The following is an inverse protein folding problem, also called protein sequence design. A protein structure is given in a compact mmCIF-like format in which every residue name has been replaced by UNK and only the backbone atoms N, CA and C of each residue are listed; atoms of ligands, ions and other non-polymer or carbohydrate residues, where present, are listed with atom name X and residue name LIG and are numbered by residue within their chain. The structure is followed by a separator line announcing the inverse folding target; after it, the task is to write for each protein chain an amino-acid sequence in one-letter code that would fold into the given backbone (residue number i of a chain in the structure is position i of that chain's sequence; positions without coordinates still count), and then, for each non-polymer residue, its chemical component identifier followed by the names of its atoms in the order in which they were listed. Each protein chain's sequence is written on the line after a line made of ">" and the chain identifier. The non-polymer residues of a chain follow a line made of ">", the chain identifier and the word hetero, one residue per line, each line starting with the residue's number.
data_IF_261147153901
#
_entry.id   IF_261147153901
#
_cell.length_a   1.000
_cell.length_b   1.000
_cell.length_c   1.000
_cell.angle_alpha   90.00
_cell.angle_beta   90.00
_cell.angle_gamma   90.00
#
_symmetry.space_group_name_H-M   'P 1'
#
loop_
_entity.id
_entity.type
_entity.pdbx_description
1 polymer ?
#
# COMPACT_ATOMS: atom_id res chain seq x y z
N UNK A 1 -30.25 30.57 16.33
CA UNK A 1 -31.18 31.42 16.68
C UNK A 1 -32.11 31.58 15.23
N UNK A 2 -32.69 31.39 14.57
CA UNK A 2 -33.39 31.50 12.85
C UNK A 2 -34.57 32.07 12.87
N UNK A 3 -34.94 33.04 12.44
CA UNK A 3 -36.36 33.54 11.83
C UNK A 3 -36.46 33.23 10.73
N UNK A 4 -38.21 32.55 10.32
CA UNK A 4 -38.81 32.40 9.01
C UNK A 4 -39.27 33.51 8.57
N UNK A 5 -39.54 33.73 7.34
CA UNK A 5 -40.57 34.08 6.79
C UNK A 5 -40.57 34.05 5.06
N UNK A 6 -41.62 33.53 4.57
CA UNK A 6 -42.16 33.82 3.24
C UNK A 6 -42.44 34.83 3.04
N UNK A 7 -42.52 35.49 1.80
CA UNK A 7 -43.58 35.75 1.15
C UNK A 7 -43.35 36.14 -0.51
N UNK A 8 -44.29 35.46 -1.14
CA UNK A 8 -44.47 35.31 -2.65
C UNK A 8 -44.59 37.06 -3.48
N UNK A 9 -43.75 36.79 -4.40
CA UNK A 9 -43.96 38.00 -5.63
C UNK A 9 -44.15 37.34 -6.78
N UNK A 10 -45.27 36.90 -7.70
CA UNK A 10 -45.67 36.85 -8.81
C UNK A 10 -45.30 37.76 -9.22
N UNK A 11 -44.26 37.93 -10.56
CA UNK A 11 -44.44 38.67 -11.85
C UNK A 11 -44.24 38.10 -13.26
N UNK A 12 -45.23 38.27 -14.03
CA UNK A 12 -45.62 37.88 -15.30
C UNK A 12 -43.89 37.53 -15.99
N UNK A 13 -43.90 36.73 -17.04
CA UNK A 13 -43.02 36.36 -17.62
C UNK A 13 -43.26 37.15 -18.80
N UNK A 14 -41.73 37.69 -19.62
CA UNK A 14 -42.34 38.26 -21.16
C UNK A 14 -41.50 37.37 -22.15
N UNK A 15 -42.03 36.60 -23.17
CA UNK A 15 -41.28 35.89 -23.83
C UNK A 15 -40.95 36.45 -24.76
N UNK A 16 -39.36 36.89 -24.65
CA UNK A 16 -38.11 36.43 -26.16
C UNK A 16 -37.22 36.97 -25.11
N UNK A 17 -36.07 36.09 -24.79
CA UNK A 17 -35.41 35.49 -24.61
C UNK A 17 -34.97 34.08 -24.43
N UNK A 18 -34.85 33.45 -25.67
CA UNK A 18 -34.60 32.25 -25.39
C UNK A 18 -32.85 32.11 -25.73
N UNK A 19 -32.04 32.33 -25.23
CA UNK A 19 -30.84 31.80 -25.06
C UNK A 19 -30.78 30.74 -24.01
N UNK A 20 -30.93 29.49 -24.50
CA UNK A 20 -30.94 28.38 -23.91
C UNK A 20 -28.87 28.21 -23.98
N UNK A 21 -28.58 28.25 -22.92
CA UNK A 21 -27.15 28.07 -23.43
C UNK A 21 -27.13 27.20 -22.50
N UNK A 22 -26.82 26.04 -23.15
CA UNK A 22 -26.63 24.63 -23.11
C UNK A 22 -25.22 24.77 -22.50
N UNK A 23 -25.71 24.75 -20.66
CA UNK A 23 -24.03 24.65 -19.83
C UNK A 23 -24.05 22.86 -20.46
N UNK A 24 -22.47 23.58 -20.83
CA UNK A 24 -22.05 22.04 -21.32
C UNK A 24 -21.81 20.56 -20.00
N UNK A 25 -22.81 19.90 -20.50
CA UNK A 25 -23.11 18.91 -19.62
C UNK A 25 -21.46 17.89 -19.57
N UNK A 26 -20.67 17.89 -19.85
CA UNK A 26 -19.45 17.34 -19.94
C UNK A 26 -18.79 17.30 -18.22
N UNK A 27 -18.48 16.40 -18.18
CA UNK A 27 -17.85 16.37 -16.83
C UNK A 27 -17.01 16.92 -16.56
N UNK A 28 -16.89 17.55 -15.39
CA UNK A 28 -15.79 18.51 -14.46
C UNK A 28 -14.80 17.60 -13.37
N UNK A 29 -13.64 18.09 -13.66
CA UNK A 29 -12.99 17.99 -12.16
C UNK A 29 -12.67 16.38 -12.49
N UNK A 30 -12.59 15.44 -11.62
CA UNK A 30 -12.34 14.29 -11.49
C UNK A 30 -13.40 13.18 -11.94
N UNK A 31 -14.33 13.46 -12.31
CA UNK A 31 -15.21 12.83 -13.74
C UNK A 31 -14.71 12.32 -14.93
N UNK A 32 -13.99 13.67 -15.42
CA UNK A 32 -13.82 13.65 -16.76
C UNK A 32 -12.40 12.46 -17.28
N UNK A 33 -11.91 12.03 -16.09
CA UNK A 33 -10.37 11.58 -16.31
C UNK A 33 -10.69 9.71 -16.05
N UNK A 34 -10.05 9.17 -16.67
CA UNK A 34 -9.44 8.06 -16.17
C UNK A 34 -8.43 7.93 -15.69
N UNK A 35 -7.98 6.96 -13.84
CA UNK A 35 -6.99 7.32 -13.90
C UNK A 35 -5.94 5.90 -13.48
N UNK A 36 -4.99 6.37 -13.69
CA UNK A 36 -4.13 4.52 -13.35
C UNK A 36 -3.10 4.97 -11.72
N UNK A 37 -2.38 4.52 -11.63
CA UNK A 37 -1.39 4.28 -10.49
C UNK A 37 -0.97 2.86 -10.27
N UNK A 38 0.75 3.05 -10.70
CA UNK A 38 1.74 2.07 -11.22
C UNK A 38 2.75 2.42 -9.48
N UNK A 39 2.71 0.60 -9.30
CA UNK A 39 3.60 1.42 -7.74
C UNK A 39 4.99 0.09 -8.71
N UNK A 40 6.17 0.25 -8.85
CA UNK A 40 7.12 -0.37 -8.84
C UNK A 40 8.46 -0.57 -7.74
N UNK A 41 7.95 -1.76 -7.06
CA UNK A 41 8.19 -2.45 -5.67
C UNK A 41 9.99 -3.07 -5.94
N UNK A 42 10.20 -3.17 -4.79
CA UNK A 42 11.41 -4.15 -5.46
C UNK A 42 11.38 -5.57 -5.35
N UNK A 43 9.99 -6.16 -5.31
CA UNK A 43 9.52 -7.37 -5.83
C UNK A 43 8.84 -7.90 -6.43
N UNK A 44 7.54 -6.57 -6.61
CA UNK A 44 6.46 -6.47 -7.26
C UNK A 44 6.30 -4.94 -8.44
N UNK A 45 6.07 -5.31 -9.37
CA UNK A 45 5.55 -4.30 -10.60
C UNK A 45 3.82 -4.15 -10.31
N UNK A 46 3.30 -3.45 -10.18
CA UNK A 46 1.57 -3.19 -9.88
C UNK A 46 1.19 -1.83 -10.61
N UNK A 47 0.01 -2.62 -11.11
CA UNK A 47 -0.87 -1.29 -11.69
C UNK A 47 -2.60 -1.27 -11.15
N UNK A 48 -2.73 0.24 -10.76
CA UNK A 48 -4.83 0.17 -10.84
C UNK A 48 -4.90 1.34 -11.68
N UNK A 49 -6.04 0.84 -13.15
CA UNK A 49 -6.92 1.02 -13.54
C UNK A 49 -8.08 1.58 -12.77
N UNK A 50 -8.32 3.22 -12.64
CA UNK A 50 -9.59 3.23 -11.93
C UNK A 50 -10.89 4.45 -12.27
N UNK A 51 -11.98 4.69 -12.09
CA UNK A 51 -12.43 5.42 -12.54
C UNK A 51 -12.98 6.14 -11.24
N UNK A 52 -13.40 7.71 -11.06
CA UNK A 52 -14.44 7.84 -9.86
C UNK A 52 -15.91 7.60 -9.77
N UNK A 53 -16.50 7.45 -8.67
CA UNK A 53 -17.78 7.00 -8.09
C UNK A 53 -18.06 7.89 -6.99
N UNK A 54 -18.96 7.66 -6.29
CA UNK A 54 -19.70 8.45 -5.70
C UNK A 54 -18.77 8.39 -4.15
N UNK A 55 -18.33 6.82 -3.69
CA UNK A 55 -17.91 6.28 -2.62
C UNK A 55 -16.28 6.47 -2.74
N UNK A 56 -15.68 7.36 -3.86
CA UNK A 56 -14.25 7.21 -4.22
C UNK A 56 -13.95 7.12 -5.77
N UNK A 57 -13.61 5.53 -5.87
CA UNK A 57 -13.10 5.18 -7.08
C UNK A 57 -14.00 3.96 -7.49
N UNK A 58 -13.93 3.39 -8.25
CA UNK A 58 -13.96 2.06 -9.00
C UNK A 58 -12.77 1.74 -9.69
N UNK A 59 -12.23 -0.06 -9.56
CA UNK A 59 -10.85 -0.51 -10.43
C UNK A 59 -11.96 -0.69 -11.73
N UNK A 60 -11.39 -0.43 -12.63
CA UNK A 60 -11.64 -1.20 -13.78
C UNK A 60 -10.60 -2.23 -14.79
N UNK A 61 -9.34 -1.51 -14.14
CA UNK A 61 -8.32 -3.21 -14.72
C UNK A 61 -7.12 -3.00 -13.76
N UNK A 62 -6.46 -4.03 -13.29
CA UNK A 62 -5.69 -4.42 -12.74
C UNK A 62 -4.21 -4.90 -13.35
N UNK A 63 -3.00 -5.02 -12.77
CA UNK A 63 -2.33 -5.73 -13.13
C UNK A 63 -1.36 -5.89 -12.04
N UNK A 64 -0.42 -6.90 -11.93
CA UNK A 64 0.25 -7.32 -10.54
C UNK A 64 1.35 -8.40 -11.10
N UNK A 65 2.66 -8.66 -11.09
CA UNK A 65 3.72 -9.24 -11.41
C UNK A 65 4.97 -9.22 -10.68
N UNK A 66 5.13 -10.07 -10.26
CA UNK A 66 6.24 -10.20 -9.24
C UNK A 66 7.82 -10.44 -10.26
N UNK A 67 8.13 -8.92 -10.43
CA UNK A 67 9.60 -8.76 -11.22
C UNK A 67 10.82 -9.07 -10.66
N UNK A 68 11.30 -9.08 -9.32
CA UNK A 68 12.43 -9.30 -8.93
C UNK A 68 13.31 -8.06 -8.58
N UNK A 69 12.88 -7.00 -9.34
CA UNK A 69 13.74 -6.07 -9.53
C UNK A 69 14.92 -5.64 -8.69
N UNK A 70 15.04 -5.99 -7.32
CA UNK A 70 15.90 -5.96 -6.67
C UNK A 70 16.89 -6.82 -6.44
N UNK A 71 16.48 -8.15 -7.02
CA UNK A 71 17.46 -9.40 -6.52
C UNK A 71 19.14 -8.84 -7.15
N UNK A 72 19.76 -9.49 -5.61
CA UNK A 72 21.19 -9.15 -5.85
C UNK A 72 21.78 -7.84 -5.66
N UNK A 73 20.58 -7.17 -5.43
CA UNK A 73 21.16 -5.58 -4.99
C UNK A 73 22.01 -5.23 -4.07
N UNK A 74 21.35 -6.16 -3.07
CA UNK A 74 22.09 -5.68 -1.53
C UNK A 74 23.53 -6.30 -1.63
N UNK A 75 23.93 -6.69 -2.48
CA UNK A 75 25.89 -7.41 -2.86
C UNK A 75 26.39 -6.61 -3.73
N UNK A 76 25.46 -5.95 -5.07
CA UNK A 76 26.00 -5.32 -6.18
C UNK A 76 25.96 -4.02 -6.28
N UNK A 77 25.20 -3.37 -5.24
CA UNK A 77 24.55 -1.85 -5.28
C UNK A 77 24.14 -1.18 -6.46
N UNK A 78 23.64 -2.42 -7.72
CA UNK A 78 23.12 -1.96 -9.30
C UNK A 78 21.94 -3.04 -9.33
N UNK A 79 20.99 -2.63 -9.97
CA UNK A 79 20.03 -2.99 -10.93
C UNK A 79 20.12 -4.54 -12.00
N UNK A 80 20.64 -5.86 -11.73
CA UNK A 80 21.34 -6.62 -12.94
C UNK A 80 20.38 -6.38 -14.10
N UNK A 81 21.01 -6.37 -15.16
CA UNK A 81 20.21 -6.39 -16.78
C UNK A 81 19.46 -7.18 -17.03
N UNK A 82 19.04 -8.57 -16.14
CA UNK A 82 17.75 -9.41 -16.46
C UNK A 82 16.82 -9.15 -15.26
N UNK A 83 17.25 -8.13 -14.43
CA UNK A 83 16.27 -7.91 -13.96
C UNK A 83 14.90 -6.65 -14.21
N UNK A 84 16.42 -5.80 -14.93
CA UNK A 84 16.16 -4.74 -15.44
C UNK A 84 14.95 -5.15 -16.50
N UNK A 85 15.39 -5.94 -17.68
CA UNK A 85 14.60 -6.82 -18.88
C UNK A 85 13.02 -7.34 -17.90
N UNK A 86 13.29 -8.15 -17.68
CA UNK A 86 11.98 -8.97 -16.63
C UNK A 86 11.39 -7.72 -16.41
N UNK A 87 11.57 -6.44 -15.66
CA UNK A 87 10.42 -5.24 -15.33
C UNK A 87 10.07 -4.60 -16.20
N UNK A 88 11.04 -4.52 -17.60
CA UNK A 88 10.19 -3.75 -18.92
C UNK A 88 9.15 -4.62 -19.22
N UNK A 89 9.41 -5.75 -19.82
CA UNK A 89 8.91 -6.66 -20.22
C UNK A 89 7.10 -6.56 -19.22
N UNK A 90 7.35 -6.34 -17.97
CA UNK A 90 5.98 -5.96 -16.96
C UNK A 90 5.47 -5.29 -17.39
N UNK A 91 6.31 -3.78 -17.56
CA UNK A 91 6.02 -2.54 -17.57
C UNK A 91 5.44 -2.11 -19.33
N UNK A 92 5.84 -2.76 -20.58
CA UNK A 92 5.04 -2.84 -21.64
C UNK A 92 3.51 -3.27 -21.33
N UNK A 93 3.28 -4.64 -20.83
CA UNK A 93 2.10 -4.79 -20.47
C UNK A 93 1.13 -3.78 -19.78
N UNK A 94 1.97 -2.83 -18.67
CA UNK A 94 1.16 -2.24 -18.15
C UNK A 94 0.69 -0.86 -19.21
N UNK A 95 1.86 -0.55 -20.04
CA UNK A 95 1.86 0.79 -20.47
C UNK A 95 0.35 0.47 -21.99
N UNK A 96 0.40 -1.29 -22.35
CA UNK A 96 -0.69 -1.50 -23.00
C UNK A 96 -1.90 -1.22 -22.50
N UNK A 97 -2.01 -1.73 -21.29
CA UNK A 97 -3.69 -1.38 -20.40
C UNK A 97 -3.44 0.03 -20.13
N UNK A 98 -3.10 0.68 -19.97
CA UNK A 98 -3.00 2.17 -19.85
C UNK A 98 -3.92 2.65 -21.14
N UNK A 99 -3.04 2.39 -22.31
CA UNK A 99 -3.84 2.67 -23.72
C UNK A 99 -5.28 2.28 -23.86
N UNK A 100 -5.41 0.94 -23.34
CA UNK A 100 -6.50 -0.31 -23.50
C UNK A 100 -7.94 0.81 -23.05
N UNK A 101 -7.20 1.58 -21.67
CA UNK A 101 -8.67 1.92 -20.74
C UNK A 101 -8.49 3.83 -20.87
N UNK A 102 -7.93 3.94 -22.29
CA UNK A 102 -8.11 6.00 -22.28
C UNK A 102 -7.68 5.98 -20.67
N UNK A 103 -6.40 6.06 -20.24
CA UNK A 103 -6.13 6.93 -19.05
C UNK A 103 -5.63 8.04 -19.31
N UNK A 104 -6.18 9.15 -18.54
CA UNK A 104 -5.66 10.58 -19.06
C UNK A 104 -5.03 11.16 -17.75
N UNK A 105 -4.83 10.33 -16.71
CA UNK A 105 -3.96 10.54 -15.62
C UNK A 105 -3.50 9.74 -14.94
N UNK A 106 -2.23 9.99 -15.33
CA UNK A 106 -1.25 8.49 -14.31
C UNK A 106 -0.59 8.76 -13.48
N UNK A 107 0.04 8.40 -12.41
CA UNK A 107 1.45 8.24 -11.70
C UNK A 107 1.92 6.92 -11.39
N UNK A 108 3.40 7.21 -12.34
CA UNK A 108 4.00 5.92 -11.68
C UNK A 108 5.08 6.02 -10.95
N UNK A 109 5.06 5.20 -9.92
CA UNK A 109 6.07 5.39 -8.45
C UNK A 109 7.23 4.18 -9.00
N UNK A 110 8.45 4.57 -8.36
CA UNK A 110 9.14 3.92 -7.89
C UNK A 110 9.72 3.68 -6.57
N UNK A 111 10.02 2.84 -5.95
CA UNK A 111 10.72 3.02 -4.56
C UNK A 111 12.28 2.53 -4.04
N UNK A 112 12.04 1.64 -3.28
CA UNK A 112 13.56 1.15 -2.66
C UNK A 112 14.29 0.42 -3.15
N UNK A 113 14.16 -0.19 -4.22
CA UNK A 113 15.14 -0.54 -5.14
C UNK A 113 15.78 0.45 -6.04
N UNK A 114 14.97 1.53 -6.52
CA UNK A 114 15.32 2.21 -7.38
C UNK A 114 16.04 3.46 -6.36
N UNK A 115 15.58 3.34 -5.36
CA UNK A 115 16.46 4.70 -4.69
C UNK A 115 17.85 4.08 -4.24
N UNK A 116 18.33 2.91 -4.09
CA UNK A 116 19.35 2.33 -3.74
C UNK A 116 20.70 1.87 -4.58
N UNK A 117 20.13 1.46 -6.23
CA UNK A 117 20.62 1.59 -7.25
C UNK A 117 21.47 2.50 -7.42
N UNK A 118 22.87 2.20 -7.52
CA UNK A 118 23.66 2.93 -8.03
C UNK A 118 23.46 3.71 -9.88
N UNK A 119 22.69 2.34 -10.77
CA UNK A 119 22.16 2.35 -12.39
C UNK A 119 20.72 3.15 -12.06
N UNK A 120 20.20 2.92 -11.38
CA UNK A 120 19.16 3.52 -11.65
C UNK A 120 18.31 4.88 -12.92
N UNK A 121 19.12 5.58 -12.56
CA UNK A 121 18.92 6.52 -13.55
C UNK A 121 18.95 5.71 -15.35
N UNK A 122 19.67 4.70 -15.18
CA UNK A 122 19.72 4.21 -16.60
C UNK A 122 18.78 3.34 -17.03
N UNK A 123 17.98 2.66 -16.02
CA UNK A 123 16.81 1.73 -15.62
C UNK A 123 15.74 3.15 -15.94
N UNK A 124 15.41 4.12 -15.28
CA UNK A 124 14.42 5.10 -15.55
C UNK A 124 14.49 5.91 -17.33
N UNK A 125 15.45 5.67 -17.26
CA UNK A 125 15.33 6.10 -18.86
C UNK A 125 15.22 5.17 -19.73
N UNK A 126 15.65 3.62 -19.96
CA UNK A 126 14.83 2.87 -20.46
C UNK A 126 13.53 2.41 -20.52
N UNK A 127 12.76 2.43 -18.95
CA UNK A 127 11.34 2.38 -19.23
C UNK A 127 11.05 3.85 -20.22
N UNK A 128 11.18 4.92 -20.00
CA UNK A 128 10.35 5.95 -20.71
C UNK A 128 10.73 5.43 -21.95
N UNK A 129 12.06 5.55 -22.46
CA UNK A 129 12.19 5.08 -23.98
C UNK A 129 11.00 3.62 -24.50
N UNK A 130 11.43 2.75 -23.79
CA UNK A 130 10.83 1.35 -24.33
C UNK A 130 9.11 1.07 -24.04
N UNK A 131 8.56 2.10 -23.29
CA UNK A 131 7.15 1.80 -22.82
C UNK A 131 6.33 3.19 -22.79
N UNK A 132 6.97 4.59 -22.66
CA UNK A 132 6.15 5.61 -22.52
C UNK A 132 5.90 5.99 -20.91
N UNK A 133 5.81 5.22 -20.54
CA UNK A 133 5.69 5.46 -18.45
C UNK A 133 7.12 6.17 -18.07
N UNK A 134 6.87 7.26 -17.25
CA UNK A 134 7.68 8.12 -16.61
C UNK A 134 7.97 7.55 -15.15
N UNK A 135 8.89 7.33 -14.88
CA UNK A 135 8.67 6.77 -13.46
C UNK A 135 9.38 7.71 -12.54
N UNK A 136 8.87 8.03 -11.52
CA UNK A 136 9.47 8.65 -10.36
C UNK A 136 9.80 8.28 -9.36
N UNK A 137 10.74 8.19 -8.71
CA UNK A 137 11.28 7.90 -7.79
C UNK A 137 11.28 8.84 -6.53
N UNK A 138 10.47 7.63 -5.43
CA UNK A 138 9.81 9.07 -4.42
C UNK A 138 10.82 8.77 -2.94
N UNK A 139 10.47 9.57 -2.08
CA UNK A 139 11.06 9.83 -0.94
C UNK A 139 10.54 8.64 0.02
N UNK A 140 11.17 8.01 1.02
CA UNK A 140 10.48 7.15 1.71
C UNK A 140 9.32 7.78 2.60
N UNK A 141 9.51 9.11 2.76
CA UNK A 141 8.51 9.91 3.76
C UNK A 141 7.14 9.67 2.97
N UNK A 142 7.13 10.09 1.11
CA UNK A 142 6.03 10.45 0.47
C UNK A 142 5.86 9.19 0.35
N UNK A 143 6.08 7.90 0.34
CA UNK A 143 5.95 6.52 0.24
C UNK A 143 4.98 5.90 1.57
N UNK A 144 5.35 6.86 2.70
CA UNK A 144 4.65 6.70 4.02
C UNK A 144 3.04 7.59 3.87
N UNK A 145 3.14 8.68 3.38
CA UNK A 145 2.49 9.49 3.07
C UNK A 145 1.13 9.27 2.11
N UNK A 146 1.63 8.68 1.59
CA UNK A 146 0.57 8.05 0.24
C UNK A 146 -0.17 6.76 0.80
N UNK A 147 0.75 6.00 1.32
CA UNK A 147 0.03 4.47 1.79
C UNK A 147 -0.94 4.89 3.07
N UNK A 148 -0.66 6.29 3.68
CA UNK A 148 -1.73 6.47 4.71
C UNK A 148 -2.91 7.29 4.25
N UNK A 149 -2.73 7.66 3.22
CA UNK A 149 -4.10 8.21 2.55
C UNK A 149 -4.91 6.97 1.87
N UNK A 150 -4.17 5.52 1.29
CA UNK A 150 -4.53 4.42 0.85
C UNK A 150 -5.63 3.69 1.98
N UNK A 151 -4.71 3.66 3.40
CA UNK A 151 -5.46 2.89 4.41
C UNK A 151 -5.96 3.90 4.88
N UNK A 152 -6.30 4.91 5.05
CA UNK A 152 -6.86 5.91 6.20
C UNK A 152 -8.72 5.54 6.09
N UNK A 153 -9.36 5.01 5.29
CA UNK A 153 -10.81 4.32 5.71
C UNK A 153 -10.65 3.23 6.65
N UNK A 154 -9.22 2.73 7.60
CA UNK A 154 -9.15 1.71 8.14
C UNK A 154 -9.42 2.25 9.60
N UNK A 155 -8.77 2.89 9.74
CA UNK A 155 -8.70 3.28 10.97
C UNK A 155 -10.28 3.76 11.64
N UNK A 156 -10.80 3.68 12.72
CA UNK A 156 -11.88 4.16 13.63
C UNK A 156 -11.46 5.25 14.43
N UNK A 157 -12.10 6.14 14.17
CA UNK A 157 -12.60 7.48 15.04
C UNK A 157 -12.19 7.03 16.26
N UNK A 158 -11.66 7.85 16.94
CA UNK A 158 -11.25 7.31 18.66
C UNK A 158 -12.21 7.79 19.27
N UNK A 159 -12.81 7.43 21.01
CA UNK A 159 -13.38 7.84 21.68
C UNK A 159 -12.44 8.55 22.64
N UNK A 160 -11.36 8.26 22.84
CA UNK A 160 -9.86 9.06 23.46
C UNK A 160 -9.15 9.67 22.44
N UNK A 161 -9.02 11.11 23.23
CA UNK A 161 -8.48 12.62 22.16
C UNK A 161 -6.99 11.88 22.30
N UNK A 162 -6.32 11.30 22.81
CA UNK A 162 -4.47 10.43 23.00
C UNK A 162 -4.98 9.25 22.08
N UNK A 163 -5.38 9.06 21.36
CA UNK A 163 -5.36 8.05 20.11
C UNK A 163 -4.61 7.91 19.55
N UNK A 164 -3.92 6.83 18.77
CA UNK A 164 -2.48 7.09 18.27
C UNK A 164 -2.74 5.27 16.92
N UNK A 165 -2.18 4.96 15.99
CA UNK A 165 -1.97 4.52 15.20
C UNK A 165 -0.62 3.83 14.77
N UNK A 166 -0.48 2.57 14.80
CA UNK A 166 0.81 2.25 13.82
C UNK A 166 0.32 1.46 12.25
N UNK A 167 0.83 2.59 11.43
CA UNK A 167 0.62 1.71 9.74
C UNK A 167 2.28 1.10 9.46
N UNK A 168 2.23 -0.16 9.06
CA UNK A 168 3.58 -0.96 8.17
C UNK A 168 3.19 -1.65 7.64
N UNK A 169 4.28 -1.34 6.46
CA UNK A 169 4.14 -1.94 4.74
C UNK A 169 5.58 -2.74 4.30
N UNK A 170 5.08 -4.45 4.90
CA UNK A 170 6.19 -5.09 4.49
C UNK A 170 6.84 -5.15 3.06
N UNK A 171 7.46 -4.22 2.28
CA UNK A 171 8.15 -4.48 1.33
C UNK A 171 9.24 -5.66 1.11
N UNK A 172 9.24 -5.57 -0.41
CA UNK A 172 10.00 -6.49 -0.96
C UNK A 172 12.01 -5.84 -0.14
N UNK A 173 12.27 -4.61 -0.39
CA UNK A 173 13.56 -4.33 -0.15
C UNK A 173 13.49 -3.65 1.61
N UNK A 174 12.51 -2.87 1.71
CA UNK A 174 12.50 -2.40 3.35
C UNK A 174 10.69 -2.74 3.91
N UNK A 175 10.80 -2.52 5.25
CA UNK A 175 9.38 -2.50 6.01
C UNK A 175 9.62 -0.57 6.50
N UNK A 176 8.33 -0.34 6.14
CA UNK A 176 8.20 1.01 6.48
C UNK A 176 7.53 0.86 7.92
N UNK A 177 7.15 2.04 8.82
CA UNK A 177 6.46 1.91 9.98
C UNK A 177 6.40 3.45 9.68
N UNK A 178 5.33 3.73 10.48
CA UNK A 178 5.07 4.98 10.35
C UNK A 178 3.80 5.43 11.78
N UNK A 179 4.25 6.04 12.60
CA UNK A 179 3.43 6.17 13.55
C UNK A 179 2.80 7.63 13.33
N UNK A 180 1.25 7.50 14.15
CA UNK A 180 0.14 8.28 13.81
C UNK A 180 -0.37 8.76 15.23
N UNK A 181 -0.65 10.40 15.01
CA UNK A 181 -1.99 10.54 16.14
C UNK A 181 -3.64 10.33 14.96
N UNK A 182 -4.35 10.08 15.78
CA UNK A 182 -5.76 9.66 15.51
C UNK A 182 -6.27 11.10 16.35
N UNK A 183 -7.57 11.68 15.68
CA UNK A 183 -8.63 12.47 16.24
C UNK A 183 -9.70 12.22 15.83
N UNK A 184 -10.99 12.41 16.15
CA UNK A 184 -11.82 12.70 15.54
C UNK A 184 -12.19 13.15 14.53
N UNK A 185 -12.82 12.98 13.43
CA UNK A 185 -12.72 13.52 11.90
C UNK A 185 -14.16 13.83 11.53
N UNK A 186 -14.47 14.99 11.03
CA UNK A 186 -15.51 15.32 10.66
C UNK A 186 -16.29 14.62 9.15
N UNK A 187 -15.71 13.68 9.32
CA UNK A 187 -16.53 12.65 8.29
C UNK A 187 -17.49 11.86 8.14
N UNK A 188 -18.08 12.12 7.39
CA UNK A 188 -19.49 11.18 7.03
C UNK A 188 -19.63 10.04 7.60
N UNK A 189 -18.44 9.11 6.95
CA UNK A 189 -18.49 7.96 7.36
C UNK A 189 -17.83 7.40 8.93
N UNK A 190 -17.69 8.63 9.85
CA UNK A 190 -16.67 8.20 11.04
C UNK A 190 -15.23 7.69 10.70
N UNK A 191 -14.89 8.15 10.02
CA UNK A 191 -13.73 8.48 9.49
C UNK A 191 -12.43 8.75 10.50
N UNK A 192 -11.54 8.70 10.94
CA UNK A 192 -10.39 9.59 11.86
C UNK A 192 -9.62 10.10 10.73
N UNK A 193 -9.29 11.61 11.55
CA UNK A 193 -8.28 12.28 11.36
C UNK A 193 -6.72 11.44 11.49
N UNK A 194 -6.34 11.91 10.32
CA UNK A 194 -4.78 10.74 11.04
C UNK A 194 -3.46 12.38 10.52
N UNK A 195 -2.14 12.62 11.91
CA UNK A 195 -1.55 12.77 11.39
C UNK A 195 -0.56 12.32 11.74
N UNK A 196 0.91 12.55 10.78
CA UNK A 196 2.12 11.64 10.77
C UNK A 196 2.78 12.08 12.16
N UNK A 197 3.43 11.64 13.18
CA UNK A 197 4.00 12.08 14.39
C UNK A 197 5.80 11.62 13.76
N UNK A 198 5.89 10.55 12.84
CA UNK A 198 7.12 9.58 12.43
C UNK A 198 6.68 8.76 11.24
N UNK A 199 7.67 8.64 10.57
CA UNK A 199 7.80 7.78 10.08
C UNK A 199 9.55 6.88 10.24
N UNK A 200 9.81 5.79 9.69
CA UNK A 200 11.15 5.30 9.06
C UNK A 200 10.88 4.02 8.41
N UNK A 201 12.21 4.11 7.64
CA UNK A 201 12.29 2.81 6.76
C UNK A 201 13.09 2.13 6.98
N UNK A 202 13.10 1.01 7.37
CA UNK A 202 14.25 -0.12 7.49
C UNK A 202 14.49 -1.24 6.37
N UNK A 203 16.01 -1.49 6.29
CA UNK A 203 16.08 -2.11 5.41
C UNK A 203 16.17 -3.72 5.56
N UNK A 204 14.70 -4.13 6.01
CA UNK A 204 14.86 -5.25 6.56
C UNK A 204 13.18 -5.54 5.39
N UNK A 205 13.49 -5.73 4.09
CA UNK A 205 12.33 -6.36 3.28
C UNK A 205 12.15 -8.03 3.07
N UNK A 206 11.37 -8.56 2.53
CA UNK A 206 11.35 -9.82 2.34
C UNK A 206 12.57 -10.54 1.74
N UNK A 207 12.83 -9.74 0.62
CA UNK A 207 14.02 -9.72 -0.66
C UNK A 207 15.32 -9.79 0.00
N UNK A 208 14.94 -8.72 0.61
CA UNK A 208 16.75 -8.11 1.31
C UNK A 208 17.09 -9.35 2.60
N UNK A 209 15.83 -10.07 3.41
CA UNK A 209 15.93 -10.71 4.24
C UNK A 209 16.44 -11.89 3.73
N UNK A 210 15.34 -12.52 3.04
CA UNK A 210 16.12 -13.39 2.32
C UNK A 210 17.25 -13.59 1.98
N UNK A 211 17.79 -12.79 0.99
CA UNK A 211 19.03 -12.62 0.23
C UNK A 211 20.54 -13.03 1.31
N UNK A 212 19.87 -12.18 2.31
CA UNK A 212 20.78 -12.25 3.54
C UNK A 212 20.93 -13.31 4.74
N UNK A 213 19.71 -13.97 5.32
CA UNK A 213 19.94 -15.13 5.59
C UNK A 213 19.64 -16.60 4.75
N UNK A 214 19.66 -16.25 3.87
CA UNK A 214 18.99 -17.55 2.87
C UNK A 214 17.68 -17.70 3.14
N UNK A 215 17.07 -19.09 2.43
CA UNK A 215 15.59 -19.24 2.97
C UNK A 215 15.76 -20.19 4.36
N UNK A 216 16.34 -19.69 5.33
CA UNK A 216 16.65 -20.76 6.45
C UNK A 216 16.10 -22.36 6.40
N UNK A 217 15.91 -22.73 5.56
CA UNK A 217 15.76 -24.32 5.40
C UNK A 217 16.97 -24.96 5.62
N UNK A 218 16.02 -26.34 6.19
CA UNK A 218 17.38 -27.64 6.34
C UNK A 218 17.45 -28.36 4.35
N UNK A 219 18.46 -29.38 4.81
CA UNK A 219 18.02 -30.22 3.73
C UNK A 219 16.88 -30.66 3.17
N UNK A 220 15.79 -30.70 4.29
CA UNK A 220 14.36 -31.16 3.60
C UNK A 220 13.45 -29.81 3.72
N UNK A 221 14.14 -28.79 3.43
CA UNK A 221 13.26 -27.86 3.10
C UNK A 221 12.09 -26.67 4.30
N UNK A 222 12.68 -27.51 5.29
CA UNK A 222 12.17 -26.89 6.72
C UNK A 222 12.72 -25.76 7.39
N UNK A 223 12.15 -25.09 7.72
CA UNK A 223 12.54 -23.48 8.59
C UNK A 223 13.51 -23.75 9.92
N UNK A 224 14.38 -23.75 9.89
CA UNK A 224 15.03 -23.66 11.17
C UNK A 224 14.95 -22.68 11.91
N UNK A 225 14.11 -23.69 13.39
CA UNK A 225 14.05 -22.03 14.03
C UNK A 225 14.90 -20.65 15.05
N UNK A 226 16.33 -21.55 14.72
CA UNK A 226 17.21 -20.66 15.06
C UNK A 226 17.72 -19.21 13.94
N UNK A 227 17.34 -20.03 13.53
CA UNK A 227 17.31 -19.13 11.52
C UNK A 227 16.21 -18.10 11.50
N UNK A 228 14.75 -18.59 12.08
CA UNK A 228 14.18 -17.79 11.78
C UNK A 228 14.28 -16.72 13.51
N UNK A 229 14.41 -17.46 14.71
CA UNK A 229 14.61 -16.66 15.44
C UNK A 229 15.80 -15.11 15.36
N UNK A 230 16.86 -15.51 14.69
CA UNK A 230 17.85 -14.55 14.02
C UNK A 230 17.49 -13.72 13.72
N UNK A 231 16.36 -13.87 12.39
CA UNK A 231 15.87 -12.83 11.83
C UNK A 231 14.84 -11.88 12.55
N UNK A 232 13.85 -12.62 13.11
CA UNK A 232 12.91 -11.28 13.96
C UNK A 232 14.17 -10.86 14.99
N UNK A 233 15.06 -11.32 15.67
CA UNK A 233 16.01 -10.32 16.30
C UNK A 233 16.31 -9.47 15.56
N UNK A 234 17.03 -9.73 14.21
CA UNK A 234 17.52 -8.43 13.56
C UNK A 234 16.33 -7.49 13.13
N UNK A 235 15.55 -8.01 12.97
CA UNK A 235 13.92 -6.97 12.52
C UNK A 235 14.27 -5.64 13.81
N UNK A 236 13.48 -6.31 14.85
CA UNK A 236 13.51 -5.73 16.41
C UNK A 236 14.40 -4.78 16.19
N UNK A 237 16.24 -5.39 16.45
CA UNK A 237 17.28 -4.21 16.43
C UNK A 237 17.12 -2.99 15.72
N UNK A 238 16.62 -3.13 14.16
CA UNK A 238 16.35 -1.81 13.99
C UNK A 238 14.71 -1.26 13.91
N UNK A 239 13.92 -1.69 14.30
CA UNK A 239 13.05 -1.03 15.04
C UNK A 239 13.17 -0.25 16.49
N UNK A 240 14.00 -1.19 17.30
CA UNK A 240 14.00 -0.71 18.53
C UNK A 240 14.21 0.89 18.82
N UNK A 241 15.01 1.69 18.03
CA UNK A 241 15.97 3.33 17.96
C UNK A 241 13.98 3.85 17.20
N UNK A 242 13.49 3.85 17.05
CA UNK A 242 11.84 3.96 16.46
C UNK A 242 10.85 4.16 17.76
N UNK A 243 10.87 3.29 18.22
CA UNK A 243 10.75 2.92 19.74
C UNK A 243 10.89 3.62 20.70
N UNK A 244 12.15 3.29 20.64
CA UNK A 244 12.70 4.46 21.93
C UNK A 244 12.27 5.69 21.85
N UNK A 245 12.64 6.33 20.44
CA UNK A 245 12.09 8.09 20.19
C UNK A 245 10.88 8.29 20.42
N UNK A 246 9.62 7.82 20.27
CA UNK A 246 8.03 7.81 20.31
C UNK A 246 7.80 7.31 21.09
N UNK A 247 8.59 6.50 22.50
CA UNK A 247 7.96 5.65 23.45
C UNK A 247 6.36 5.09 23.19
N UNK A 248 6.43 4.40 22.06
CA UNK A 248 5.31 3.70 21.66
C UNK A 248 4.91 2.62 22.13
N UNK A 249 5.75 1.69 22.72
CA UNK A 249 5.22 0.74 23.55
C UNK A 249 4.62 1.33 24.79
N UNK A 250 4.83 2.26 25.15
CA UNK A 250 3.96 2.85 26.44
C UNK A 250 2.65 3.26 25.82
N UNK A 251 2.27 3.69 24.87
CA UNK A 251 0.94 4.01 24.61
C UNK A 251 0.13 2.69 24.07
N UNK A 252 1.12 1.76 23.48
CA UNK A 252 0.38 0.42 23.75
C UNK A 252 0.23 -0.29 24.98
N UNK A 253 0.55 0.05 25.76
CA UNK A 253 0.44 -0.66 26.98
C UNK A 253 -0.43 -0.29 27.95
N UNK A 254 -1.32 1.03 27.26
CA UNK A 254 -2.18 1.80 27.91
C UNK A 254 -3.59 1.48 26.51
N UNK A 255 -3.70 0.98 25.58
CA UNK A 255 -4.57 0.45 24.86
C UNK A 255 -4.93 1.36 23.89
N UNK A 256 -3.78 2.40 23.90
CA UNK A 256 -4.78 3.45 23.35
C UNK A 256 -4.16 3.86 21.30
N UNK A 257 -3.38 2.39 20.88
CA UNK A 257 -2.66 2.19 19.59
C UNK A 257 -3.73 1.17 18.62
N UNK A 258 -4.45 1.55 17.29
CA UNK A 258 -4.32 0.85 16.53
C UNK A 258 -3.58 0.28 15.32
N UNK A 259 -3.48 -0.83 14.96
CA UNK A 259 -2.71 -1.47 14.20
C UNK A 259 -3.02 -1.36 12.48
N UNK A 260 -2.58 -0.66 11.96
CA UNK A 260 -2.80 -1.02 10.32
C UNK A 260 -1.62 -1.77 9.53
N UNK A 261 -1.90 -3.19 9.06
CA UNK A 261 -0.86 -3.78 8.01
C UNK A 261 -1.17 -4.03 6.65
N UNK A 262 -0.52 -3.57 5.97
CA UNK A 262 -0.52 -3.77 4.40
C UNK A 262 0.54 -4.33 4.06
N UNK A 263 0.51 -4.79 2.91
CA UNK A 263 1.64 -5.94 2.11
C UNK A 263 1.11 -7.30 1.66
N UNK A 264 2.20 -7.57 0.71
CA UNK A 264 1.89 -9.35 0.39
C UNK A 264 1.60 -9.74 1.31
N UNK A 265 2.83 -9.76 2.47
CA UNK A 265 2.93 -10.74 4.06
C UNK A 265 1.41 -11.11 4.89
N UNK A 266 1.19 -9.81 4.83
CA UNK A 266 -0.20 -9.73 6.03
C UNK A 266 -1.48 -10.18 5.11
N UNK A 267 -1.63 -9.85 3.84
CA UNK A 267 -2.73 -10.28 3.36
C UNK A 267 -2.31 -11.69 2.90
N UNK A 268 -1.62 -12.35 2.59
CA UNK A 268 -1.26 -13.98 2.36
C UNK A 268 -1.69 -14.74 3.74
N UNK A 269 -1.19 -14.11 4.76
CA UNK A 269 -1.21 -14.67 6.32
C UNK A 269 -2.73 -15.05 6.16
N UNK A 270 -3.43 -13.53 6.36
CA UNK A 270 -5.14 -13.42 6.12
C UNK A 270 -5.51 -14.61 5.27
N UNK A 271 -4.91 -14.91 3.93
CA UNK A 271 -5.86 -15.89 3.31
C UNK A 271 -5.51 -17.66 3.40
N UNK A 272 -4.39 -17.70 4.36
CA UNK A 272 -4.11 -18.73 4.67
C UNK A 272 -5.24 -19.16 6.53
N UNK A 273 -4.86 -17.94 7.18
CA UNK A 273 -6.09 -18.03 8.03
C UNK A 273 -7.41 -18.50 7.72
N UNK A 274 -8.05 -17.66 6.98
CA UNK A 274 -9.35 -18.02 6.38
C UNK A 274 -9.52 -19.16 5.33
N UNK A 275 -8.71 -20.21 4.90
CA UNK A 275 -8.52 -21.27 4.24
C UNK A 275 -8.89 -21.13 2.83
N UNK A 276 -8.66 -19.66 2.32
CA UNK A 276 -9.42 -19.53 1.19
C UNK A 276 -8.69 -20.44 -0.27
N UNK A 277 -10.02 -20.93 -0.74
CA UNK A 277 -8.70 -21.30 -2.16
C UNK A 277 -8.55 -20.66 -3.19
N UNK A 278 -8.73 -19.83 -2.87
CA UNK A 278 -8.05 -18.66 -3.45
C UNK A 278 -8.02 -17.08 -3.47
N UNK A 279 -7.28 -16.35 -3.63
CA UNK A 279 -7.14 -15.00 -2.55
C UNK A 279 -8.19 -14.26 -3.47
N UNK A 280 -9.02 -13.15 -2.43
CA UNK A 280 -10.31 -12.60 -2.58
C UNK A 280 -10.05 -11.44 -1.69
N UNK A 281 -9.82 -10.51 -2.26
CA UNK A 281 -9.36 -9.00 -2.03
C UNK A 281 -10.64 -8.53 -1.05
N UNK A 282 -11.67 -8.74 -1.44
CA UNK A 282 -12.97 -8.60 -0.74
C UNK A 282 -13.21 -9.54 0.97
N UNK A 283 -12.54 -10.30 0.80
CA UNK A 283 -12.38 -11.16 2.50
C UNK A 283 -10.85 -10.66 2.91
N UNK A 284 -10.51 -10.41 2.72
CA UNK A 284 -8.91 -9.62 2.82
C UNK A 284 -8.81 -8.14 3.62
N UNK A 285 -9.10 -7.25 2.90
CA UNK A 285 -9.29 -6.11 2.93
C UNK A 285 -9.91 -5.40 3.95
N UNK A 286 -9.40 -4.94 5.09
CA UNK A 286 -10.25 -4.54 6.52
C UNK A 286 -10.54 -5.49 7.57
N UNK A 287 -10.00 -6.74 7.19
CA UNK A 287 -10.17 -7.19 8.04
C UNK A 287 -9.74 -7.23 9.20
N UNK A 288 -10.07 -7.74 10.18
CA UNK A 288 -9.25 -7.43 11.75
C UNK A 288 -9.10 -9.10 11.94
N UNK A 289 -8.02 -9.26 12.34
CA UNK A 289 -6.88 -10.75 12.77
C UNK A 289 -6.72 -10.41 14.59
N UNK A 290 -6.74 -10.79 15.13
CA UNK A 290 -6.20 -10.98 16.36
C UNK A 290 -4.91 -11.85 16.53
N UNK A 291 -3.90 -11.48 17.23
CA UNK A 291 -2.13 -11.53 16.76
C UNK A 291 -2.16 -13.21 16.89
N UNK A 292 -2.82 -13.92 18.00
CA UNK A 292 -3.05 -15.56 18.19
C UNK A 292 -3.50 -16.17 16.61
N UNK A 293 -4.33 -15.55 15.58
CA UNK A 293 -4.64 -15.93 14.39
C UNK A 293 -3.88 -15.65 13.47
N UNK A 294 -2.95 -14.92 13.54
CA UNK A 294 -1.80 -14.32 12.48
C UNK A 294 -0.71 -15.44 13.04
N UNK A 295 -0.49 -16.09 14.55
CA UNK A 295 0.37 -17.02 14.93
C UNK A 295 0.54 -18.13 14.14
N UNK A 296 -1.32 -18.46 14.44
CA UNK A 296 -1.68 -20.07 14.15
C UNK A 296 -1.49 -20.42 12.59
N UNK A 297 -1.77 -18.80 11.60
CA UNK A 297 -1.29 -18.94 10.52
C UNK A 297 0.03 -18.74 10.30
N UNK A 298 0.88 -18.35 10.51
CA UNK A 298 2.99 -18.70 10.45
C UNK A 298 2.93 -19.74 10.66
N UNK A 299 2.36 -20.75 11.93
CA UNK A 299 2.70 -21.79 12.53
C UNK A 299 2.51 -23.00 11.27
N UNK A 300 1.48 -22.79 10.73
CA UNK A 300 0.80 -23.65 9.57
C UNK A 300 1.87 -23.76 8.63
N UNK A 301 2.77 -22.47 8.44
CA UNK A 301 3.54 -22.05 7.49
C UNK A 301 4.67 -22.61 7.73
N UNK A 302 5.32 -22.35 9.08
CA UNK A 302 6.52 -22.71 9.48
C UNK A 302 6.59 -24.27 9.51
N UNK A 303 5.96 -25.09 9.76
CA UNK A 303 5.61 -26.68 9.67
C UNK A 303 5.47 -27.11 8.50
N UNK A 304 5.25 -26.70 7.41
CA UNK A 304 5.32 -26.99 5.89
C UNK A 304 6.92 -26.54 5.16
N UNK A 305 7.12 -27.62 4.60
CA UNK A 305 8.45 -27.49 3.94
C UNK A 305 8.19 -26.96 2.65
N UNK A 306 9.26 -26.58 2.00
CA UNK A 306 9.21 -25.59 0.50
C UNK A 306 7.97 -25.84 -0.77
N UNK A 307 8.11 -27.16 -0.82
CA UNK A 307 7.27 -28.30 -1.70
C UNK A 307 5.48 -27.61 -1.06
N UNK A 308 4.94 -27.71 0.06
CA UNK A 308 3.74 -27.82 0.24
C UNK A 308 3.63 -26.11 0.94
N UNK A 309 4.33 -25.38 1.38
CA UNK A 309 4.17 -24.05 1.05
C UNK A 309 3.89 -23.53 0.11
N UNK A 310 4.61 -23.88 -1.23
CA UNK A 310 4.64 -23.18 -2.44
C UNK A 310 2.82 -24.00 -3.24
N UNK A 311 2.30 -25.12 -2.49
CA UNK A 311 0.94 -25.79 -3.07
C UNK A 311 0.32 -24.83 -2.05
N UNK A 312 0.35 -23.88 -1.20
CA UNK A 312 -0.86 -23.44 -0.44
C UNK A 312 -1.46 -21.99 -1.28
N UNK A 313 -3.06 -21.87 -1.60
CA UNK A 313 -3.49 -21.22 -2.86
C UNK A 313 -3.35 -19.85 -2.96
N UNK A 314 -3.16 -19.54 -1.80
CA UNK A 314 -2.90 -17.92 -1.31
C UNK A 314 -1.27 -17.33 -1.50
N UNK A 315 -0.26 -18.41 -1.93
CA UNK A 315 1.34 -18.03 -1.59
C UNK A 315 2.02 -18.62 -3.46
N UNK A 316 1.90 -19.62 -3.68
CA UNK A 316 2.57 -19.84 -4.88
C UNK A 316 3.88 -20.40 -4.76
N UNK A 317 4.46 -20.43 -6.24
CA UNK A 317 6.30 -21.22 -5.65
C UNK A 317 6.89 -19.72 -5.71
N UNK A 318 6.39 -18.64 -6.36
CA UNK A 318 7.31 -17.60 -6.22
C UNK A 318 7.53 -16.88 -5.12
N UNK A 319 6.21 -17.09 -4.20
CA UNK A 319 6.16 -16.52 -2.76
C UNK A 319 6.97 -17.61 -1.71
N UNK A 320 6.70 -18.64 -1.62
CA UNK A 320 7.19 -20.00 -0.99
C UNK A 320 8.28 -19.35 -0.40
N UNK A 321 9.34 -18.74 -0.72
CA UNK A 321 10.87 -18.36 -0.57
C UNK A 321 10.94 -17.18 0.60
N UNK A 322 9.86 -16.22 0.48
CA UNK A 322 9.94 -14.88 0.40
C UNK A 322 8.98 -14.91 2.08
N UNK A 323 7.94 -15.95 1.75
CA UNK A 323 6.65 -15.90 3.21
C UNK A 323 7.48 -15.75 4.40
N UNK A 324 8.41 -16.56 4.82
CA UNK A 324 9.02 -16.96 5.83
C UNK A 324 9.76 -15.58 6.49
N UNK A 325 10.78 -15.06 5.47
CA UNK A 325 11.15 -13.60 6.15
C UNK A 325 9.64 -12.42 6.12
N UNK A 326 8.64 -12.45 5.73
CA UNK A 326 7.66 -11.72 5.93
C UNK A 326 6.87 -11.94 7.59
N UNK A 327 6.97 -13.48 7.66
CA UNK A 327 6.43 -13.84 9.11
C UNK A 327 7.32 -13.47 10.10
N UNK A 328 8.40 -13.50 9.88
CA UNK A 328 9.47 -13.06 10.73
C UNK A 328 9.62 -11.54 10.85
N UNK A 329 9.44 -10.38 10.26
CA UNK A 329 8.97 -9.28 10.63
C UNK A 329 7.77 -9.11 10.70
N UNK A 330 6.94 -9.61 10.48
CA UNK A 330 5.67 -9.63 11.17
C UNK A 330 5.61 -9.46 12.85
N UNK A 331 6.12 -10.46 12.82
CA UNK A 331 6.55 -11.00 14.31
C UNK A 331 7.04 -10.42 15.21
N UNK A 332 8.66 -9.62 15.15
CA UNK A 332 9.27 -8.47 15.26
C UNK A 332 8.40 -7.25 15.55
N UNK A 333 7.56 -7.23 14.73
CA UNK A 333 6.63 -5.57 14.84
C UNK A 333 5.72 -5.80 16.03
N UNK A 334 4.48 -7.60 15.73
CA UNK A 334 4.20 -7.38 16.85
C UNK A 334 4.68 -7.86 18.40
N UNK A 335 5.73 -8.16 18.09
CA UNK A 335 6.49 -8.52 19.45
C UNK A 335 7.10 -7.48 20.23
N UNK A 336 7.22 -6.19 19.36
CA UNK A 336 7.76 -5.21 19.73
C UNK A 336 6.61 -4.04 20.09
N UNK A 337 5.42 -4.02 19.70
CA UNK A 337 4.17 -3.57 19.80
C UNK A 337 2.99 -4.67 20.25
N UNK A 338 2.81 -5.46 21.27
CA UNK A 338 1.72 -6.16 21.69
C UNK A 338 0.37 -5.31 21.71
N UNK A 339 -0.15 -4.92 20.13
CA UNK A 339 -1.50 -4.60 20.50
C UNK A 339 -2.37 -5.52 20.56
N UNK A 340 -2.44 -6.56 19.61
CA UNK A 340 -3.03 -7.66 20.17
C UNK A 340 -4.02 -8.15 19.00
N UNK A 341 -4.59 -7.00 18.12
CA UNK A 341 -4.82 -6.94 16.71
C UNK A 341 -4.07 -5.80 15.66
N UNK A 342 -4.50 -6.75 14.62
CA UNK A 342 -4.11 -6.25 13.45
C UNK A 342 -5.30 -6.23 12.62
N UNK A 343 -5.36 -4.86 12.04
CA UNK A 343 -6.12 -4.64 10.80
C UNK A 343 -5.59 -5.04 9.19
N UNK A 344 -6.55 -5.53 8.53
CA UNK A 344 -5.68 -5.58 7.31
C UNK A 344 -6.21 -4.82 6.26
N UNK A 345 -4.64 -3.98 5.55
CA UNK A 345 -5.11 -3.25 4.19
C UNK A 345 -4.51 -4.33 3.06
N UNK A 346 -5.17 -4.21 2.18
CA UNK A 346 -4.92 -4.42 0.74
C UNK A 346 -5.40 -3.41 -0.08
N UNK A 347 -4.87 -2.15 0.36
CA UNK A 347 -4.66 -1.33 0.03
C UNK A 347 -3.46 -0.26 0.67
N UNK A 348 -2.79 1.20 -0.05
CA UNK A 348 -1.73 1.70 0.49
C UNK A 348 -1.37 2.33 -0.77
N UNK A 349 -0.33 2.32 -0.92
CA UNK A 349 0.39 3.30 -2.30
C UNK A 349 -0.46 3.90 -3.36
N UNK A 350 -1.11 2.77 -3.70
CA UNK A 350 -1.49 2.83 -5.21
C UNK A 350 -2.80 3.78 -5.10
N UNK A 351 -4.03 3.12 -4.30
CA UNK A 351 -4.82 3.88 -3.76
C UNK A 351 -4.53 5.26 -3.26
N UNK A 352 -3.82 5.50 -2.40
CA UNK A 352 -3.26 7.04 -2.11
C UNK A 352 -3.11 7.95 -3.88
N UNK A 353 -2.14 7.36 -4.56
CA UNK A 353 -2.08 8.23 -5.85
C UNK A 353 -3.48 8.25 -6.26
N UNK A 354 -4.22 6.97 -6.43
CA UNK A 354 -5.33 7.36 -7.10
C UNK A 354 -6.08 8.77 -6.27
N UNK A 355 -6.41 8.96 -5.20
CA UNK A 355 -6.81 9.71 -4.27
C UNK A 355 -6.35 11.21 -4.30
N UNK A 356 -5.07 11.52 -4.41
CA UNK A 356 -4.03 12.48 -5.05
C UNK A 356 -4.25 12.91 -6.71
N UNK A 357 -4.56 12.15 -7.65
CA UNK A 357 -4.33 12.48 -8.79
C UNK A 357 -6.09 12.90 -8.98
N UNK A 358 -7.00 12.31 -8.16
CA UNK A 358 -8.26 13.00 -8.43
C UNK A 358 -8.48 14.06 -7.61
N UNK A 359 -8.39 14.54 -6.38
CA UNK A 359 -7.68 15.58 -5.45
C UNK A 359 -7.46 17.03 -6.90
N UNK A 360 -6.48 16.53 -7.27
CA UNK A 360 -5.60 17.24 -7.87
C UNK A 360 -6.76 17.85 -9.12
N UNK A 361 -7.33 16.77 -9.70
CA UNK A 361 -8.48 17.32 -11.06
C UNK A 361 -9.42 18.20 -10.87
N UNK A 362 -9.95 18.01 -9.56
CA UNK A 362 -10.82 19.03 -9.22
C UNK A 362 -10.62 20.05 -8.27
N UNK A 363 -9.08 20.24 -8.30
CA UNK A 363 -8.79 22.02 -7.92
C UNK A 363 -8.75 22.21 -8.73
N UNK A 364 -7.61 21.61 -10.23
CA UNK A 364 -8.12 22.26 -11.65
C UNK A 364 -9.16 22.72 -12.29
N UNK A 365 -10.44 21.91 -11.83
CA UNK A 365 -11.77 22.51 -11.94
C UNK A 365 -12.29 23.76 -11.62
N UNK A 366 -12.19 23.55 -10.29
CA UNK A 366 -12.59 24.98 -9.60
C UNK A 366 -12.00 26.01 -9.89
N UNK A 367 -10.39 26.07 -10.09
CA UNK A 367 -9.56 26.80 -10.21
C UNK A 367 -9.97 27.64 -11.93
N UNK A 368 -10.69 26.84 -12.78
CA UNK A 368 -10.61 27.00 -14.17
C UNK A 368 -12.42 27.77 -14.15
N UNK A 369 -12.84 27.42 -13.28
CA UNK A 369 -14.08 27.96 -13.03
C UNK A 369 -14.34 29.30 -12.48
N UNK A 370 -13.73 30.01 -11.85
CA UNK A 370 -13.33 31.49 -11.56
C UNK A 370 -12.57 31.92 -12.61
#
# INVERSE_FOLDING_TARGET
>A
MWPNSVSEAFVRANPADQNIGLKDSRPQGRWSHTYAALDLGTNNCRLLVAKPNESGFRVVDAFSRIVRLGEGLASSNALSEHAMDRTIEALRVCSSKIRRNDVTRLRAVATEACRRAENAHLFVSRVRDETDIQLEIIAPEEEAELALVGCSPLYDAPEDPEAFALLFDIGGGSTQITWLSLSAGDHPNGDADTSILGCISIPCGVVTLSEKFGSGEDANGHVSPERYAEICTYVREHLAPFDAKFGIGAHVAKGAVQMVGTSGTVTTLTGVFLKLPRYDRGRVDGRELEFGQLEGARDTLLALDRQNRAAQPCIGDQRADLVIAGCAILDAICDLWPVGRLRVADRGLREGILHGLMRSADREAASAGD
#
